data_IF_404041737685
#
_entry.id   IF_404041737685
#
_cell.length_a   1.000
_cell.length_b   1.000
_cell.length_c   1.000
_cell.angle_alpha   90.00
_cell.angle_beta   90.00
_cell.angle_gamma   90.00
#
_symmetry.space_group_name_H-M   'P 1'
#
loop_
_entity.id
_entity.type
_entity.pdbx_description
1 polymer ?
#
# COMPACT_ATOMS: atom_id res chain seq x y z
N UNK A 1 -13.43 -0.85 -13.56
CA UNK A 1 -12.49 -1.61 -12.47
C UNK A 1 -12.76 -0.27 -11.07
N UNK A 2 -12.64 -0.85 -10.20
CA UNK A 2 -12.93 0.17 -9.43
C UNK A 2 -11.38 0.90 -8.84
N UNK A 3 -11.51 2.28 -8.97
CA UNK A 3 -10.26 2.76 -8.75
C UNK A 3 -10.51 2.97 -6.62
N UNK A 4 -9.66 2.76 -5.89
CA UNK A 4 -9.65 2.47 -4.98
C UNK A 4 -9.43 4.34 -4.25
N UNK A 5 -10.91 4.22 -3.44
CA UNK A 5 -10.59 5.58 -2.70
C UNK A 5 -9.36 5.99 -2.19
N UNK A 6 -8.76 7.66 -2.58
CA UNK A 6 -7.41 7.95 -2.26
C UNK A 6 -7.16 7.69 -1.10
N UNK A 7 -8.13 8.06 0.03
CA UNK A 7 -7.77 7.87 1.44
C UNK A 7 -7.68 5.98 1.76
N UNK A 8 -7.78 5.36 1.53
CA UNK A 8 -8.19 4.10 1.63
C UNK A 8 -6.26 3.61 1.26
N UNK A 9 -6.35 4.12 -0.27
CA UNK A 9 -4.86 3.77 -0.72
C UNK A 9 -4.00 3.96 -0.29
N UNK A 10 -3.90 5.23 0.46
CA UNK A 10 -2.58 5.69 1.39
C UNK A 10 -2.64 4.79 2.95
N UNK A 11 -3.79 4.83 3.28
CA UNK A 11 -3.54 4.05 4.44
C UNK A 11 -2.62 2.67 4.18
N UNK A 12 -3.31 1.90 2.80
CA UNK A 12 -2.50 1.01 2.79
C UNK A 12 -1.14 0.98 2.80
N UNK A 13 -0.57 2.20 1.70
CA UNK A 13 1.00 2.07 1.67
C UNK A 13 1.41 2.80 3.09
N UNK A 14 1.07 3.48 3.81
CA UNK A 14 1.58 3.40 5.43
C UNK A 14 1.47 2.56 6.22
N UNK A 15 0.34 1.79 6.35
CA UNK A 15 0.51 0.33 7.17
C UNK A 15 1.66 -0.78 6.65
N UNK A 16 1.99 -0.90 5.12
CA UNK A 16 2.83 -2.07 4.55
C UNK A 16 3.98 -1.27 4.93
N UNK A 17 4.59 -0.26 4.82
CA UNK A 17 5.75 0.54 4.85
C UNK A 17 6.21 0.40 6.79
N UNK A 18 5.44 0.88 7.36
CA UNK A 18 5.14 1.19 8.89
C UNK A 18 5.46 -0.31 9.32
N UNK A 19 5.05 -1.49 8.80
CA UNK A 19 5.30 -3.13 9.26
C UNK A 19 6.40 -3.02 8.86
N UNK A 20 6.78 -3.21 7.40
CA UNK A 20 8.36 -3.33 6.93
C UNK A 20 9.11 -2.66 7.71
N UNK A 21 9.16 -1.13 8.13
CA UNK A 21 10.15 -1.10 8.88
C UNK A 21 10.36 -1.33 10.73
N UNK A 22 9.89 -1.82 11.28
CA UNK A 22 9.52 -2.74 12.28
C UNK A 22 10.20 -3.75 12.21
N UNK A 23 11.09 -4.18 12.44
CA UNK A 23 12.04 -5.62 12.97
C UNK A 23 11.93 -6.02 13.86
N UNK A 24 11.47 -5.68 15.22
CA UNK A 24 11.49 -5.86 16.17
C UNK A 24 10.36 -6.52 17.29
N UNK A 25 9.70 -8.21 16.77
CA UNK A 25 8.82 -8.50 17.59
C UNK A 25 9.23 -10.31 17.72
N UNK A 26 8.87 -10.20 19.12
CA UNK A 26 8.80 -11.57 19.32
C UNK A 26 8.08 -12.83 18.60
N UNK A 27 8.62 -14.01 18.55
CA UNK A 27 8.92 -15.27 17.77
C UNK A 27 7.29 -15.10 17.10
N UNK A 28 6.83 -15.09 18.16
CA UNK A 28 4.47 -15.07 17.96
C UNK A 28 4.24 -13.51 17.11
N UNK A 29 4.71 -12.78 17.73
CA UNK A 29 4.75 -11.61 16.96
C UNK A 29 4.71 -11.61 15.56
N UNK A 30 6.27 -12.19 15.07
CA UNK A 30 6.90 -12.28 13.70
C UNK A 30 6.23 -12.97 12.79
N UNK A 31 5.46 -13.96 13.43
CA UNK A 31 4.39 -14.76 12.04
C UNK A 31 3.16 -14.16 12.15
N UNK A 32 2.36 -13.36 12.87
CA UNK A 32 1.47 -11.94 12.28
C UNK A 32 1.89 -11.14 11.58
N UNK A 33 2.58 -10.77 11.80
CA UNK A 33 3.32 -9.24 11.06
C UNK A 33 3.71 -10.10 9.48
N UNK A 34 3.88 -11.02 9.71
CA UNK A 34 4.44 -11.71 7.83
C UNK A 34 2.88 -11.69 7.29
N UNK A 35 1.82 -12.50 7.76
CA UNK A 35 0.72 -12.80 7.13
C UNK A 35 0.64 -11.46 6.89
N UNK A 36 0.36 -10.49 7.96
CA UNK A 36 -0.36 -9.24 7.36
C UNK A 36 0.59 -8.16 6.79
N UNK A 37 1.83 -8.27 6.37
CA UNK A 37 2.41 -7.79 5.31
C UNK A 37 2.23 -8.80 4.32
N UNK A 38 1.81 -9.86 4.23
CA UNK A 38 1.42 -10.62 2.73
C UNK A 38 -0.26 -10.05 2.44
N UNK A 39 -1.05 -9.69 3.37
CA UNK A 39 -2.31 -9.25 2.85
C UNK A 39 -2.58 -8.13 2.32
N UNK A 40 -1.53 -6.97 3.16
CA UNK A 40 -1.50 -5.85 2.84
C UNK A 40 -0.56 -5.88 1.19
N UNK A 41 0.52 -6.86 0.95
CA UNK A 41 1.08 -6.23 -0.39
C UNK A 41 -0.26 -6.94 -1.28
N UNK A 42 -0.79 -8.20 -1.29
CA UNK A 42 -1.91 -8.62 -1.69
C UNK A 42 -2.65 -7.79 -2.33
N UNK A 43 -2.94 -6.63 -1.33
CA UNK A 43 -4.16 -5.89 -1.30
C UNK A 43 -3.73 -4.53 -2.40
N UNK A 44 -2.73 -4.39 -2.07
CA UNK A 44 -2.03 -3.29 -2.53
C UNK A 44 -1.97 -3.61 -4.05
N UNK A 45 -1.36 -5.08 -4.71
CA UNK A 45 -1.33 -5.30 -6.15
C UNK A 45 -2.73 -5.27 -6.43
N UNK A 46 -3.75 -6.07 -5.90
CA UNK A 46 -5.59 -6.01 -6.69
C UNK A 46 -5.89 -4.47 -6.90
N UNK A 47 -5.05 -3.97 -6.09
CA UNK A 47 -5.85 -2.39 -5.82
C UNK A 47 -5.06 -1.47 -6.99
N UNK A 48 -4.17 -2.22 -7.57
CA UNK A 48 -2.94 -1.23 -8.44
C UNK A 48 -3.35 -1.80 -9.77
N UNK A 49 -3.59 -3.31 -9.92
CA UNK A 49 -3.45 -3.80 -11.03
C UNK A 49 -1.93 -4.43 -11.64
N UNK A 50 -1.35 -4.60 -10.66
CA UNK A 50 0.01 -5.05 -10.67
C UNK A 50 0.19 -6.56 -10.24
N UNK A 51 1.20 -6.87 -10.10
CA UNK A 51 1.78 -8.62 -9.83
C UNK A 51 2.46 -8.11 -8.37
N UNK A 52 3.88 -7.35 -8.45
CA UNK A 52 4.91 -6.96 -7.61
C UNK A 52 4.02 -5.89 -6.68
N UNK A 53 4.81 -6.31 -5.51
CA UNK A 53 4.39 -5.13 -4.39
C UNK A 53 5.20 -4.09 -4.62
N UNK A 54 6.31 -4.26 -5.09
CA UNK A 54 7.71 -2.76 -5.31
C UNK A 54 6.31 -1.83 -6.38
N UNK A 55 5.59 -2.65 -7.36
CA UNK A 55 5.40 -1.80 -8.69
C UNK A 55 3.89 -1.16 -8.08
N UNK A 56 2.82 -2.33 -7.25
CA UNK A 56 2.23 -1.75 -6.87
C UNK A 56 2.36 -0.34 -5.62
N UNK A 57 3.30 -0.40 -5.03
CA UNK A 57 3.63 0.79 -4.47
C UNK A 57 4.54 2.18 -5.28
N UNK A 58 4.99 1.76 -6.27
CA UNK A 58 5.04 3.25 -7.32
C UNK A 58 4.01 3.73 -7.88
N UNK A 59 2.61 2.24 -8.48
CA UNK A 59 1.45 3.41 -8.73
C UNK A 59 0.47 3.57 -7.53
N UNK A 60 0.79 2.83 -6.76
CA UNK A 60 -0.11 4.14 -5.12
C UNK A 60 0.34 4.81 -5.06
N UNK A 61 1.37 5.55 -5.30
CA UNK A 61 2.28 6.48 -5.30
C UNK A 61 1.61 7.50 -5.83
N UNK A 62 2.15 7.01 -7.37
CA UNK A 62 1.53 8.35 -8.80
C UNK A 62 -0.49 8.26 -8.32
N UNK A 63 -0.88 7.48 -8.03
CA UNK A 63 -2.34 7.81 -8.30
C UNK A 63 -2.96 8.84 -6.87
N UNK A 64 -1.90 8.62 -5.79
CA UNK A 64 -2.18 9.13 -4.77
C UNK A 64 -1.50 11.14 -5.10
N UNK A 65 -0.67 10.90 -5.57
CA UNK A 65 -0.41 12.42 -6.15
C UNK A 65 -1.01 13.07 -6.90
N UNK A 66 -1.49 12.30 -7.98
CA UNK A 66 -2.68 12.64 -8.99
C UNK A 66 -4.16 13.07 -8.37
N UNK A 67 -4.26 12.40 -7.48
CA UNK A 67 -5.47 12.32 -6.64
C UNK A 67 -5.47 14.15 -5.28
N UNK A 68 -4.22 14.17 -5.20
CA UNK A 68 -3.41 15.97 -5.03
C UNK A 68 -3.66 16.93 -5.71
N UNK A 69 -4.05 16.39 -6.79
CA UNK A 69 -3.99 17.62 -7.76
C UNK A 69 -5.16 17.66 -8.14
N UNK A 70 -6.27 18.40 -7.53
CA UNK A 70 -7.74 18.40 -7.94
C UNK A 70 -7.22 19.22 -9.44
N UNK A 71 -7.31 18.94 -10.40
CA UNK A 71 -7.69 19.78 -11.20
C UNK A 71 -7.45 21.18 -11.61
N UNK A 72 -5.66 21.48 -12.17
CA UNK A 72 -5.98 22.93 -11.59
C UNK A 72 -4.29 23.26 -12.31
N UNK A 73 -4.68 23.07 -13.30
CA UNK A 73 -4.17 24.27 -14.51
C UNK A 73 -4.99 24.71 -15.54
N UNK A 74 -5.32 25.46 -16.02
CA UNK A 74 -6.36 26.13 -17.24
C UNK A 74 -5.40 26.19 -18.38
#
# INVERSE_FOLDING_TARGET
MLIPHPAILRGLVEEYEALMAHKGDGPDAGRRRELRVQDLAYTLCVSTGTREVEKALARARDLLTAAREPAGVA
#
